data_IF_957083862951
#
_entry.id   IF_957083862951
#
_cell.length_a   1.000
_cell.length_b   1.000
_cell.length_c   1.000
_cell.angle_alpha   90.00
_cell.angle_beta   90.00
_cell.angle_gamma   90.00
#
_symmetry.space_group_name_H-M   'P 1'
#
loop_
_entity.id
_entity.type
_entity.pdbx_description
1 polymer ?
#
# COMPACT_ATOMS: atom_id res chain seq x y z
N UNK A 1 13.52 10.43 50.72
CA UNK A 1 13.52 11.64 49.53
C UNK A 1 11.95 11.06 48.67
N UNK A 2 11.13 12.04 48.67
CA UNK A 2 9.81 11.94 48.67
C UNK A 2 9.52 12.61 46.18
N UNK A 3 8.99 11.31 45.85
CA UNK A 3 9.12 11.68 44.36
C UNK A 3 8.19 13.25 44.55
N UNK A 4 9.07 14.22 43.19
CA UNK A 4 7.72 15.41 43.09
C UNK A 4 6.75 15.09 42.31
N UNK A 5 5.61 15.54 42.84
CA UNK A 5 4.27 15.29 42.29
C UNK A 5 3.85 15.82 40.83
N UNK A 6 4.75 16.95 40.47
CA UNK A 6 4.85 17.83 39.31
C UNK A 6 5.78 16.44 38.14
N UNK A 7 6.69 15.95 38.67
CA UNK A 7 7.59 14.73 37.10
C UNK A 7 6.23 13.76 37.01
N UNK A 8 5.59 12.90 37.96
CA UNK A 8 4.03 11.99 38.07
C UNK A 8 3.08 12.48 37.11
N UNK A 9 2.80 13.71 37.56
CA UNK A 9 1.46 14.51 36.31
C UNK A 9 2.15 14.58 35.19
N UNK A 10 3.34 15.03 35.12
CA UNK A 10 4.32 15.05 33.16
C UNK A 10 4.36 13.96 32.80
N UNK A 11 4.85 12.67 33.70
CA UNK A 11 5.01 11.49 33.21
C UNK A 11 3.43 10.80 32.73
N UNK A 12 2.55 10.82 33.28
CA UNK A 12 1.31 10.51 33.22
C UNK A 12 0.78 10.73 32.04
N UNK A 13 0.78 12.60 31.48
CA UNK A 13 0.01 12.58 30.25
C UNK A 13 0.67 12.75 29.00
N UNK A 14 2.21 12.24 29.16
CA UNK A 14 2.73 11.54 28.07
C UNK A 14 2.93 10.53 28.21
N UNK A 15 2.23 9.26 28.92
CA UNK A 15 1.69 7.69 28.75
C UNK A 15 0.37 8.25 28.16
N UNK A 16 -0.83 9.13 28.41
CA UNK A 16 -1.95 9.11 28.06
C UNK A 16 -1.64 9.96 26.50
N UNK A 17 -0.67 10.55 26.33
CA UNK A 17 -0.42 10.97 25.14
C UNK A 17 -0.13 9.60 24.07
N UNK A 18 0.98 9.00 24.44
CA UNK A 18 1.49 7.79 23.75
C UNK A 18 0.62 7.07 23.37
N UNK A 19 -0.45 6.14 24.43
CA UNK A 19 -1.43 5.31 24.22
C UNK A 19 -2.27 6.29 23.09
N UNK A 20 -3.01 7.07 23.38
CA UNK A 20 -4.08 7.71 21.90
C UNK A 20 -3.66 7.78 20.70
N UNK A 21 -1.81 8.34 20.98
CA UNK A 21 -1.46 8.07 19.39
C UNK A 21 -1.53 6.58 18.88
N UNK A 22 -1.24 5.61 19.58
CA UNK A 22 -0.92 4.37 19.62
C UNK A 22 -2.37 3.79 18.78
N UNK A 23 -3.09 4.32 19.16
CA UNK A 23 -4.48 3.96 19.09
C UNK A 23 -5.54 4.50 18.02
N UNK A 24 -4.69 5.69 17.78
CA UNK A 24 -5.35 6.37 16.43
C UNK A 24 -4.67 5.84 15.33
N UNK A 25 -2.70 5.87 15.38
CA UNK A 25 -2.65 5.00 14.39
C UNK A 25 -3.09 3.46 14.57
N UNK A 26 -3.32 2.17 15.31
CA UNK A 26 -3.86 1.00 15.03
C UNK A 26 -5.34 1.42 14.39
N UNK A 27 -6.45 2.26 14.50
CA UNK A 27 -7.68 2.52 14.13
C UNK A 27 -7.42 3.24 12.18
N UNK A 28 -6.06 4.17 11.74
CA UNK A 28 -5.89 4.33 10.81
C UNK A 28 -5.49 3.14 10.02
N UNK A 29 -4.34 2.63 10.46
CA UNK A 29 -3.77 0.98 9.43
C UNK A 29 -5.36 -0.34 9.47
N UNK A 30 -6.35 -0.68 10.60
CA UNK A 30 -7.22 -0.98 10.09
C UNK A 30 -7.99 -0.48 9.05
N UNK A 31 -8.43 0.65 8.83
CA UNK A 31 -9.50 1.38 8.00
C UNK A 31 -8.41 1.34 6.60
N UNK A 32 -7.08 1.34 6.13
CA UNK A 32 -6.44 0.94 5.34
C UNK A 32 -6.41 -0.14 4.89
N UNK A 33 -6.87 -1.41 5.60
CA UNK A 33 -6.71 -2.46 4.88
C UNK A 33 -8.05 -2.76 4.52
N UNK A 34 -9.25 -2.02 4.40
CA UNK A 34 -10.54 -1.88 4.10
C UNK A 34 -10.73 -1.00 3.15
N UNK A 35 -10.40 0.50 3.10
CA UNK A 35 -10.30 1.43 1.98
C UNK A 35 -9.05 1.72 1.19
N UNK A 36 -9.05 1.76 0.44
CA UNK A 36 -8.04 2.08 -0.61
C UNK A 36 -7.01 3.48 -0.46
N UNK A 37 -8.38 4.40 -0.16
CA UNK A 37 -7.86 5.54 -0.12
C UNK A 37 -6.98 6.30 1.21
N UNK A 38 -7.71 5.39 2.37
CA UNK A 38 -6.83 5.61 3.40
C UNK A 38 -5.13 5.08 3.17
N UNK A 39 -5.25 4.01 2.79
CA UNK A 39 -4.28 2.87 2.37
C UNK A 39 -2.98 4.26 1.19
N UNK A 40 -4.04 4.53 0.30
CA UNK A 40 -3.00 5.85 -0.63
C UNK A 40 -2.16 6.90 0.35
N UNK A 41 -3.09 7.14 1.15
CA UNK A 41 -2.52 8.47 1.51
C UNK A 41 -1.46 8.07 2.89
N UNK A 42 -1.40 6.54 3.45
CA UNK A 42 -0.30 6.36 4.12
C UNK A 42 0.67 5.78 3.51
N UNK A 43 0.70 5.13 2.35
CA UNK A 43 1.50 4.59 1.59
C UNK A 43 2.37 5.71 0.34
N UNK A 44 1.47 6.52 -0.29
CA UNK A 44 2.03 7.21 -1.63
C UNK A 44 3.14 8.50 -1.24
N UNK A 45 2.96 8.54 -0.13
CA UNK A 45 4.29 9.11 -0.02
C UNK A 45 5.98 8.65 0.38
N UNK A 46 5.49 7.30 0.55
CA UNK A 46 6.64 6.30 0.46
C UNK A 46 7.42 6.52 -1.09
N UNK A 47 6.57 6.99 -2.25
CA UNK A 47 6.57 6.61 -3.62
C UNK A 47 7.14 8.02 -4.36
N UNK A 48 6.42 9.20 -3.53
CA UNK A 48 6.62 11.00 -3.72
C UNK A 48 6.36 11.48 -2.73
N UNK A 49 7.76 12.33 -2.58
CA UNK A 49 8.22 13.02 -1.29
C UNK A 49 7.10 13.88 -1.06
N UNK A 50 6.81 14.60 -2.24
CA UNK A 50 5.59 16.09 -2.50
C UNK A 50 3.81 15.40 -2.79
N UNK A 51 3.77 13.92 -2.45
CA UNK A 51 2.71 14.18 -2.22
C UNK A 51 1.30 14.94 -2.10
N UNK A 52 0.81 15.13 -2.93
CA UNK A 52 -0.51 15.84 -3.16
C UNK A 52 -2.00 14.90 -3.05
N UNK A 53 -2.86 15.06 -2.59
CA UNK A 53 -4.17 14.31 -2.66
C UNK A 53 -5.11 15.39 -3.69
N UNK A 54 -5.43 14.69 -4.89
CA UNK A 54 -6.06 15.48 -5.81
C UNK A 54 -7.72 14.79 -5.65
N UNK A 55 -8.97 15.44 -5.99
CA UNK A 55 -10.01 14.88 -6.18
C UNK A 55 -10.40 13.74 -6.98
N UNK A 56 -9.37 13.51 -8.25
CA UNK A 56 -9.30 12.58 -9.48
C UNK A 56 -8.82 11.47 -8.32
N UNK A 57 -8.18 11.59 -7.45
CA UNK A 57 -7.51 10.46 -7.17
C UNK A 57 -8.47 9.41 -6.04
N UNK A 58 -9.61 10.34 -5.61
CA UNK A 58 -10.71 9.94 -4.68
C UNK A 58 -11.52 8.95 -5.53
N UNK A 59 -11.75 9.47 -6.94
CA UNK A 59 -12.45 8.62 -8.00
C UNK A 59 -11.76 7.51 -8.42
N UNK A 60 -10.75 7.88 -8.42
CA UNK A 60 -10.29 6.57 -9.37
C UNK A 60 -9.95 5.23 -7.65
N UNK A 61 -9.68 5.91 -6.71
CA UNK A 61 -9.48 5.00 -5.80
C UNK A 61 -10.71 4.26 -5.34
N UNK A 62 -11.84 4.54 -5.17
CA UNK A 62 -13.45 4.19 -5.02
C UNK A 62 -13.47 3.24 -6.79
N UNK A 63 -12.76 3.74 -7.85
CA UNK A 63 -13.56 2.47 -8.66
C UNK A 63 -12.52 1.71 -8.83
N UNK A 64 -11.50 1.43 -8.14
CA UNK A 64 -10.66 0.22 -7.99
C UNK A 64 -11.00 -0.73 -6.57
N UNK A 65 -11.65 0.18 -5.86
CA UNK A 65 -12.66 -0.82 -4.71
C UNK A 65 -13.30 -1.35 -5.37
N UNK A 66 -14.63 -0.66 -6.27
CA UNK A 66 -15.39 -1.71 -6.94
C UNK A 66 -14.90 -2.20 -7.98
N UNK A 67 -13.70 -2.75 -8.55
CA UNK A 67 -12.70 -3.42 -9.09
C UNK A 67 -12.68 -4.91 -8.06
N UNK A 68 -11.57 -4.48 -7.13
CA UNK A 68 -11.32 -5.50 -5.76
C UNK A 68 -12.71 -6.15 -5.49
N UNK A 69 -13.55 -5.43 -4.96
CA UNK A 69 -15.21 -6.40 -4.91
C UNK A 69 -15.51 -7.50 -5.10
N UNK A 70 -15.27 -7.11 -6.37
CA UNK A 70 -15.98 -7.60 -7.78
C UNK A 70 -17.32 -7.22 -8.27
N UNK A 71 -17.61 -6.06 -7.87
CA UNK A 71 -18.36 -4.80 -7.89
C UNK A 71 -18.47 -4.55 -10.09
N UNK A 72 -17.68 -4.07 -9.98
CA UNK A 72 -17.02 -4.22 -11.46
C UNK A 72 -15.94 -5.03 -11.99
N UNK A 73 -15.88 -5.61 -13.40
CA UNK A 73 -14.99 -6.62 -13.39
C UNK A 73 -13.78 -6.22 -14.58
N UNK A 74 -13.88 -5.08 -14.93
CA UNK A 74 -13.57 -4.02 -16.22
C UNK A 74 -13.04 -2.22 -15.51
N UNK A 75 -12.29 -2.17 -15.62
CA UNK A 75 -12.21 -0.65 -15.40
C UNK A 75 -10.57 0.06 -16.61
N UNK A 76 -11.20 1.19 -17.28
CA UNK A 76 -10.17 2.00 -18.15
C UNK A 76 -10.27 3.07 -17.34
N UNK A 77 -8.79 3.57 -16.94
CA UNK A 77 -8.76 5.07 -16.26
C UNK A 77 -7.74 5.25 -17.67
N UNK A 78 -8.68 6.89 -17.75
CA UNK A 78 -7.73 7.89 -18.73
C UNK A 78 -7.44 8.78 -18.06
N UNK A 79 -6.43 9.68 -17.71
CA UNK A 79 -5.89 10.64 -17.05
C UNK A 79 -4.70 11.26 -17.86
N UNK A 80 -4.41 12.78 -17.98
CA UNK A 80 -3.97 13.28 -18.64
C UNK A 80 -2.55 13.02 -17.83
N UNK A 81 -1.17 13.12 -18.48
CA UNK A 81 0.28 12.70 -18.13
C UNK A 81 0.10 13.57 -16.79
N UNK A 82 1.41 12.80 -15.52
CA UNK A 82 1.95 13.35 -14.87
C UNK A 82 0.40 13.53 -13.80
N UNK A 83 -0.34 12.76 -13.62
CA UNK A 83 -1.35 12.69 -12.70
C UNK A 83 -2.09 11.52 -11.75
N UNK A 84 -0.61 11.14 -11.50
CA UNK A 84 -0.03 9.90 -10.34
C UNK A 84 -0.90 8.54 -11.06
N UNK A 85 -1.08 8.29 -11.80
CA UNK A 85 -2.31 7.35 -12.86
C UNK A 85 -1.58 6.03 -12.62
N UNK A 86 -0.17 6.42 -12.71
CA UNK A 86 0.52 5.21 -12.60
C UNK A 86 1.23 4.71 -11.53
N UNK A 87 1.17 5.41 -10.11
CA UNK A 87 1.08 5.05 -8.81
C UNK A 87 -0.09 4.72 -8.26
N UNK A 88 -1.16 4.89 -8.92
CA UNK A 88 -2.27 5.05 -7.92
C UNK A 88 -2.29 2.94 -8.76
N UNK A 89 -2.46 2.71 -10.02
CA UNK A 89 -3.32 2.25 -10.66
C UNK A 89 -2.10 0.21 -10.77
N UNK A 90 -1.06 0.84 -10.88
CA UNK A 90 0.19 0.02 -11.41
C UNK A 90 1.24 -0.20 -9.93
N UNK A 91 0.79 0.69 -8.88
CA UNK A 91 2.12 0.62 -8.16
C UNK A 91 1.29 0.51 -6.52
N UNK A 92 0.13 1.28 -6.13
CA UNK A 92 -0.33 1.41 -4.84
C UNK A 92 -1.75 0.44 -4.61
N UNK A 93 -2.31 0.28 -6.12
CA UNK A 93 -3.42 -0.77 -6.25
C UNK A 93 -3.26 -2.23 -6.02
N UNK A 94 -2.06 -2.51 -7.10
CA UNK A 94 -1.58 -4.08 -6.51
C UNK A 94 -1.08 -3.86 -5.41
N UNK A 95 0.21 -3.34 -4.84
CA UNK A 95 0.49 -3.13 -3.06
C UNK A 95 -1.18 -3.82 -2.34
N UNK A 96 -1.84 -2.98 -2.20
CA UNK A 96 -3.13 -3.01 -1.65
C UNK A 96 -3.83 -4.52 -2.00
N UNK A 97 -4.28 -5.14 -3.20
CA UNK A 97 -4.84 -5.85 -3.61
C UNK A 97 -4.14 -7.78 -3.19
N UNK A 98 -2.91 -7.23 -3.34
CA UNK A 98 -1.97 -8.55 -2.67
C UNK A 98 -2.29 -8.61 -1.16
N UNK A 99 -2.11 -7.38 -0.31
CA UNK A 99 -2.26 -7.20 1.34
C UNK A 99 -3.47 -8.15 1.94
N UNK A 100 -4.63 -7.90 1.05
CA UNK A 100 -6.24 -8.13 1.09
C UNK A 100 -6.66 -9.43 0.52
N UNK A 101 -5.54 -9.78 -0.12
CA UNK A 101 -5.77 -11.81 -1.23
C UNK A 101 -4.34 -11.91 -1.27
N UNK A 102 -3.76 -12.07 -0.19
CA UNK A 102 -2.01 -12.30 -0.23
C UNK A 102 -2.05 -14.33 -1.21
N UNK A 103 -2.72 -14.79 -1.57
CA UNK A 103 -2.93 -15.92 -2.30
C UNK A 103 -3.36 -15.59 -3.86
N UNK A 104 -4.10 -14.95 -4.14
CA UNK A 104 -4.62 -14.35 -5.52
C UNK A 104 -3.11 -14.41 -6.29
N UNK A 105 -3.04 -14.18 -7.92
CA UNK A 105 -1.85 -14.21 -8.92
C UNK A 105 -2.67 -12.58 -9.14
N UNK A 106 -1.49 -11.52 -9.57
CA UNK A 106 -1.37 -10.46 -10.28
C UNK A 106 -0.79 -10.51 -11.77
N UNK A 107 -1.00 -10.17 -12.65
CA UNK A 107 0.05 -9.90 -13.84
C UNK A 107 -0.18 -8.42 -14.34
N UNK A 108 0.94 -7.52 -13.90
CA UNK A 108 1.37 -6.09 -14.86
C UNK A 108 1.84 -6.73 -16.29
N UNK A 109 0.95 -5.94 -17.10
CA UNK A 109 1.53 -5.76 -18.22
C UNK A 109 1.94 -4.82 -18.94
N UNK A 110 2.94 -4.17 -20.04
CA UNK A 110 3.22 -2.97 -19.91
C UNK A 110 4.16 -3.32 -21.42
N UNK A 111 4.35 -1.35 -22.24
CA UNK A 111 4.96 -1.72 -23.44
C UNK A 111 6.17 -2.46 -22.92
N UNK A 112 7.36 -2.58 -22.09
CA UNK A 112 8.66 -3.24 -21.83
C UNK A 112 8.37 -3.81 -21.08
N UNK A 113 9.72 -4.72 -21.18
CA UNK A 113 10.02 -5.54 -19.48
C UNK A 113 10.68 -4.79 -18.51
N UNK A 114 11.36 -3.63 -19.26
CA UNK A 114 12.13 -2.71 -17.82
C UNK A 114 10.96 -2.17 -17.49
N UNK A 115 9.81 -1.36 -17.88
CA UNK A 115 9.00 -1.06 -17.32
C UNK A 115 8.11 -1.65 -16.62
N UNK A 116 7.67 -3.08 -16.91
CA UNK A 116 7.06 -3.91 -16.22
C UNK A 116 7.60 -4.31 -14.33
N UNK A 117 8.77 -4.42 -14.92
CA UNK A 117 10.02 -4.76 -13.84
C UNK A 117 9.64 -4.08 -12.93
N UNK A 118 9.93 -2.37 -13.41
CA UNK A 118 10.32 -1.12 -12.29
C UNK A 118 8.67 -1.05 -11.79
N UNK A 119 7.96 -1.79 -12.06
CA UNK A 119 6.79 -1.31 -11.62
C UNK A 119 6.42 -2.69 -10.37
N UNK A 120 6.70 -3.62 -10.80
CA UNK A 120 7.00 -5.15 -10.27
C UNK A 120 8.15 -4.98 -8.87
N UNK A 121 9.09 -4.12 -9.01
CA UNK A 121 10.02 -3.94 -8.11
C UNK A 121 9.33 -2.90 -6.91
N UNK A 122 8.92 -1.72 -7.54
CA UNK A 122 8.23 -1.00 -6.58
C UNK A 122 6.99 -1.73 -5.83
N UNK A 123 6.23 -2.14 -6.29
CA UNK A 123 4.88 -3.02 -5.64
C UNK A 123 5.68 -3.69 -4.71
N UNK A 124 6.64 -4.69 -4.91
CA UNK A 124 7.57 -5.47 -3.87
C UNK A 124 8.22 -5.09 -2.92
N UNK A 125 8.78 -3.50 -2.96
CA UNK A 125 9.65 -2.90 -2.49
C UNK A 125 8.40 -2.02 -1.29
N UNK A 126 6.74 -1.92 -1.94
CA UNK A 126 6.11 -1.20 -0.69
C UNK A 126 5.38 -2.42 0.24
N UNK A 127 5.15 -3.84 -0.29
CA UNK A 127 5.14 -5.40 0.40
C UNK A 127 6.09 -5.25 1.38
N UNK A 128 7.44 -4.44 1.39
CA UNK A 128 8.25 -5.39 2.16
C UNK A 128 8.65 -4.02 3.06
N UNK A 129 7.50 -3.16 3.09
CA UNK A 129 8.01 -1.42 4.25
C UNK A 129 6.87 -2.19 5.70
N UNK A 130 8.19 -1.61 6.58
CA UNK A 130 7.07 -1.77 8.04
C UNK A 130 5.84 -1.30 7.96
N UNK A 131 5.24 0.20 7.53
CA UNK A 131 3.85 0.66 7.60
C UNK A 131 3.19 -0.65 7.05
N UNK A 132 3.41 -0.94 5.31
CA UNK A 132 2.60 -2.31 4.98
C UNK A 132 2.56 -3.22 5.83
N UNK A 133 3.40 -3.87 6.56
CA UNK A 133 3.51 -5.05 7.54
C UNK A 133 2.37 -4.73 9.03
N UNK A 134 2.38 -3.08 9.39
CA UNK A 134 1.44 -2.97 9.94
C UNK A 134 -0.15 -3.04 9.49
N UNK A 135 0.10 -2.90 8.67
CA UNK A 135 -1.60 -2.71 7.79
C UNK A 135 -1.72 -4.21 7.74
N UNK A 136 -1.05 -4.91 6.79
CA UNK A 136 -1.54 -6.35 6.53
C UNK A 136 -0.69 -7.35 7.55
N UNK A 137 -0.87 -7.30 8.72
CA UNK A 137 -0.05 -8.74 9.29
C UNK A 137 -0.25 -9.83 8.98
N UNK A 138 0.93 -10.87 8.16
CA UNK A 138 1.05 -11.77 7.93
C UNK A 138 1.45 -12.23 6.78
N UNK A 139 1.30 -10.74 5.94
CA UNK A 139 1.92 -10.61 4.80
C UNK A 139 3.22 -10.64 4.72
N UNK A 140 3.95 -11.47 3.91
CA UNK A 140 5.57 -11.24 3.48
C UNK A 140 6.17 -12.08 1.96
N UNK A 141 7.39 -11.86 1.61
CA UNK A 141 7.92 -11.96 0.49
C UNK A 141 8.35 -13.23 0.85
N UNK A 142 8.24 -14.45 -0.02
CA UNK A 142 9.12 -15.13 0.08
C UNK A 142 10.26 -15.25 -0.08
N UNK A 143 11.55 -16.06 0.51
CA UNK A 143 12.66 -15.19 0.03
C UNK A 143 13.35 -15.80 -1.09
N UNK A 144 13.27 -16.78 -1.92
CA UNK A 144 13.31 -17.90 -3.05
C UNK A 144 12.65 -17.58 -4.20
N UNK A 145 11.67 -16.43 -4.24
CA UNK A 145 11.63 -15.81 -5.48
C UNK A 145 11.14 -14.21 -5.45
N UNK A 146 12.06 -13.39 -5.34
CA UNK A 146 12.14 -11.99 -5.07
C UNK A 146 12.55 -11.18 -6.15
N UNK A 147 12.30 -11.65 -7.58
CA UNK A 147 12.74 -11.08 -8.84
C UNK A 147 12.25 -9.68 -8.56
N UNK A 148 12.74 -8.94 -9.51
CA UNK A 148 11.66 -7.36 -9.53
C UNK A 148 10.51 -7.77 -10.56
N UNK A 149 10.61 -8.71 -11.72
CA UNK A 149 9.55 -9.30 -12.46
C UNK A 149 8.41 -10.15 -12.18
N UNK A 150 8.66 -11.38 -11.13
CA UNK A 150 8.35 -12.06 -10.38
C UNK A 150 8.98 -12.28 -9.03
N UNK A 151 7.60 -12.32 -7.87
CA UNK A 151 7.85 -12.28 -6.44
C UNK A 151 6.28 -13.27 -6.40
N UNK A 152 6.59 -13.84 -5.06
CA UNK A 152 5.52 -14.70 -4.15
C UNK A 152 5.57 -13.98 -3.25
N UNK A 153 4.10 -13.94 -2.58
CA UNK A 153 3.78 -14.26 -0.93
C UNK A 153 4.28 -15.59 -0.55
N UNK A 154 4.16 -15.72 0.83
CA UNK A 154 4.39 -16.67 1.86
C UNK A 154 3.28 -17.50 1.40
N UNK A 155 1.64 -16.69 1.26
CA UNK A 155 1.07 -17.11 1.35
C UNK A 155 0.22 -17.79 0.45
N UNK A 156 1.02 -17.75 -1.03
CA UNK A 156 1.04 -18.43 -2.30
C UNK A 156 0.87 -17.37 -3.40
N UNK A 157 0.48 -16.15 -3.17
CA UNK A 157 -0.09 -15.38 -4.28
C UNK A 157 1.48 -14.92 -4.91
N UNK A 158 1.28 -14.67 -6.28
CA UNK A 158 2.03 -14.17 -7.46
C UNK A 158 2.16 -13.28 -8.27
N UNK A 159 2.95 -12.36 -7.74
CA UNK A 159 3.01 -11.36 -8.77
C UNK A 159 3.93 -11.27 -10.06
N UNK A 160 3.22 -11.28 -11.06
CA UNK A 160 3.96 -11.17 -12.47
C UNK A 160 4.06 -9.45 -13.22
N UNK A 161 5.34 -9.67 -13.67
CA UNK A 161 5.67 -8.26 -14.42
C UNK A 161 6.14 -8.81 -15.89
N UNK A 162 5.20 -8.31 -16.93
CA UNK A 162 5.63 -8.45 -18.35
C UNK A 162 5.26 -7.66 -19.07
N UNK A 163 6.50 -7.57 -20.02
CA UNK A 163 6.33 -6.52 -21.10
C UNK A 163 5.83 -6.98 -22.42
N UNK A 164 5.14 -6.37 -23.73
CA UNK A 164 4.64 -6.47 -24.68
C UNK A 164 5.50 -6.54 -26.03
N UNK A 165 6.95 -5.65 -25.81
CA UNK A 165 7.47 -5.78 -25.97
C UNK A 165 9.17 -6.55 -25.25
N UNK A 166 10.42 -6.85 -25.69
CA UNK A 166 11.13 -6.78 -25.23
C UNK A 166 12.18 -6.13 -25.19
#
# INVERSE_FOLDING_TARGET
>A
MQPNINDEVSNNAVLDYMELHQHLSEKVEEEAKIDFITFVRLMAPKLISDWKMGKHIEVISEKLKQLESGEIKRLMVFLPPRSSKSVICSKLFPAWYIGRNPEHEILTVSHSDQLSSDFGRSVRDLVNEEDFSKIFGGVSLRSDVRAAGKWKTTQGGTYYAAGVRP
#
